data_IF_256160671491
#
_entry.id   IF_256160671491
#
_cell.length_a   1.000
_cell.length_b   1.000
_cell.length_c   1.000
_cell.angle_alpha   90.00
_cell.angle_beta   90.00
_cell.angle_gamma   90.00
#
_symmetry.space_group_name_H-M   'P 1'
#
loop_
_entity.id
_entity.type
_entity.pdbx_description
1 polymer ?
#
# COMPACT_ATOMS: atom_id res chain seq x y z
N UNK A 1 -51.41 -11.63 31.05
CA UNK A 1 -52.70 -12.30 30.69
C UNK A 1 -51.54 -12.95 30.00
N UNK A 2 -51.37 -14.37 29.42
CA UNK A 2 -50.59 -15.23 28.74
C UNK A 2 -51.77 -15.61 27.17
N UNK A 3 -50.92 -15.28 26.08
CA UNK A 3 -51.63 -15.35 24.92
C UNK A 3 -51.35 -17.18 24.51
N UNK A 4 -52.15 -17.34 23.51
CA UNK A 4 -52.68 -18.99 23.38
C UNK A 4 -51.32 -19.23 22.21
N UNK A 5 -51.07 -20.05 22.43
CA UNK A 5 -50.07 -20.96 20.91
C UNK A 5 -50.82 -21.41 19.67
N UNK A 6 -50.17 -21.15 18.51
CA UNK A 6 -50.48 -21.42 17.41
C UNK A 6 -49.59 -22.68 16.59
N UNK A 7 -50.64 -23.21 15.58
CA UNK A 7 -49.89 -24.68 15.71
C UNK A 7 -48.62 -24.58 14.46
N UNK A 8 -48.62 -26.44 14.65
CA UNK A 8 -47.73 -26.43 13.52
C UNK A 8 -48.11 -27.25 12.27
N UNK A 9 -47.15 -27.19 10.96
CA UNK A 9 -47.78 -27.56 9.70
C UNK A 9 -46.78 -28.64 9.81
N UNK A 10 -46.51 -29.81 9.42
CA UNK A 10 -47.31 -30.39 8.34
C UNK A 10 -46.37 -30.90 7.59
N UNK A 11 -45.71 -31.91 7.54
CA UNK A 11 -44.85 -32.07 6.27
C UNK A 11 -45.50 -32.70 5.11
N UNK A 12 -44.41 -32.70 3.59
CA UNK A 12 -44.30 -33.78 3.15
C UNK A 12 -43.21 -34.43 2.56
N UNK A 13 -43.41 -35.49 2.13
CA UNK A 13 -42.24 -37.00 1.68
C UNK A 13 -41.80 -36.43 0.35
N UNK A 14 -40.54 -36.79 0.11
CA UNK A 14 -39.85 -37.19 -1.40
C UNK A 14 -38.47 -37.02 -1.58
N UNK A 15 -37.72 -38.48 -1.70
CA UNK A 15 -36.09 -38.18 -2.39
C UNK A 15 -35.66 -38.32 -2.24
N UNK A 16 -35.26 -39.73 -2.34
CA UNK A 16 -34.18 -40.77 -2.48
C UNK A 16 -33.17 -40.43 -3.83
N UNK A 17 -32.02 -40.26 -3.51
CA UNK A 17 -31.30 -40.83 -4.14
C UNK A 17 -29.49 -40.21 -5.32
N UNK A 18 -28.81 -40.62 -4.93
CA UNK A 18 -27.57 -40.28 -6.00
C UNK A 18 -26.70 -39.55 -5.97
N UNK A 19 -25.20 -39.21 -5.22
CA UNK A 19 -24.13 -39.55 -5.98
C UNK A 19 -23.97 -38.22 -6.90
N UNK A 20 -23.13 -37.48 -6.80
CA UNK A 20 -22.14 -36.83 -7.93
C UNK A 20 -21.20 -35.48 -7.43
N UNK A 21 -19.87 -36.50 -7.27
CA UNK A 21 -18.95 -36.03 -7.32
C UNK A 21 -18.92 -34.69 -8.13
N UNK A 22 -18.74 -33.11 -7.38
CA UNK A 22 -17.96 -32.13 -8.04
C UNK A 22 -18.00 -30.74 -6.28
N UNK A 23 -16.50 -31.52 -5.87
CA UNK A 23 -15.98 -29.83 -4.66
C UNK A 23 -15.27 -29.22 -5.96
N UNK A 24 -16.82 -27.93 -6.30
CA UNK A 24 -16.36 -26.80 -6.93
C UNK A 24 -15.07 -26.67 -5.45
N UNK A 25 -13.99 -26.26 -5.43
CA UNK A 25 -12.79 -25.80 -4.82
C UNK A 25 -13.48 -24.41 -5.21
N UNK A 26 -14.49 -23.57 -4.65
CA UNK A 26 -14.38 -21.66 -4.80
C UNK A 26 -12.99 -21.69 -3.75
N UNK A 27 -12.27 -21.16 -4.84
CA UNK A 27 -11.14 -20.60 -4.14
C UNK A 27 -11.91 -18.88 -3.71
N UNK A 28 -11.42 -19.22 -2.23
CA UNK A 28 -11.79 -17.90 -1.72
C UNK A 28 -10.39 -17.09 -2.05
N UNK A 29 -10.68 -16.20 -2.81
CA UNK A 29 -10.38 -14.64 -3.50
C UNK A 29 -10.32 -14.43 -2.21
N UNK A 30 -9.78 -14.51 -0.77
CA UNK A 30 -9.43 -13.46 0.19
C UNK A 30 -9.72 -12.00 -0.46
N UNK A 31 -10.85 -11.45 -0.51
CA UNK A 31 -10.64 -9.90 -0.64
C UNK A 31 -9.39 -9.65 0.51
N UNK A 32 -8.28 -9.09 0.05
CA UNK A 32 -7.24 -8.48 1.55
C UNK A 32 -7.40 -7.39 0.96
N UNK A 33 -8.74 -6.64 1.82
CA UNK A 33 -8.46 -5.22 1.93
C UNK A 33 -6.82 -4.73 2.62
N UNK A 34 -6.55 -4.27 2.01
CA UNK A 34 -4.76 -3.51 2.62
C UNK A 34 -5.18 -2.80 3.97
N UNK A 35 -4.87 -3.16 4.84
CA UNK A 35 -4.35 -2.16 6.09
C UNK A 35 -3.46 -1.28 6.05
N UNK A 36 -3.79 -0.27 5.79
CA UNK A 36 -3.23 1.11 5.91
C UNK A 36 -3.43 1.91 7.04
N UNK A 37 -3.64 1.34 8.11
CA UNK A 37 -3.96 1.72 9.34
C UNK A 37 -3.14 1.98 10.07
N UNK A 38 -2.00 0.57 10.10
CA UNK A 38 -0.63 0.46 10.65
C UNK A 38 0.07 0.68 10.23
N UNK A 39 1.27 1.23 10.90
CA UNK A 39 2.16 1.76 10.74
C UNK A 39 3.50 0.61 10.82
N UNK A 40 4.32 1.20 9.52
CA UNK A 40 4.98 -0.07 9.10
C UNK A 40 6.13 -0.26 9.88
N UNK A 41 6.72 -1.85 10.46
CA UNK A 41 7.72 -2.15 11.32
C UNK A 41 9.34 -1.54 10.32
N UNK A 42 10.19 -1.37 11.36
CA UNK A 42 11.51 -0.65 11.14
C UNK A 42 11.95 -1.66 9.89
N UNK A 43 11.68 -3.25 9.71
CA UNK A 43 12.16 -4.12 8.61
C UNK A 43 11.10 -4.12 7.30
N UNK A 44 9.71 -3.65 7.73
CA UNK A 44 8.52 -3.83 6.36
C UNK A 44 9.04 -2.26 5.78
N UNK A 45 9.28 -1.13 6.92
CA UNK A 45 9.76 -0.17 5.98
C UNK A 45 10.81 0.05 5.05
N UNK A 46 11.97 -0.64 5.53
CA UNK A 46 13.10 -1.21 4.58
C UNK A 46 13.18 -1.29 3.26
N UNK A 47 12.47 -2.97 3.39
CA UNK A 47 11.66 -3.23 2.52
C UNK A 47 11.21 -2.74 1.21
N UNK A 48 9.61 -1.87 1.57
CA UNK A 48 9.22 -1.03 1.39
C UNK A 48 10.20 0.07 0.67
N UNK A 49 10.70 0.95 1.48
CA UNK A 49 11.80 1.39 0.61
C UNK A 49 12.80 1.42 -0.45
N UNK A 50 13.42 0.39 -0.15
CA UNK A 50 13.64 -0.51 -1.11
C UNK A 50 13.00 -0.59 -2.81
N UNK A 51 11.77 -1.40 -2.48
CA UNK A 51 11.00 -1.48 -3.31
C UNK A 51 10.57 -0.26 -4.11
N UNK A 52 10.46 1.18 -3.16
CA UNK A 52 10.61 2.48 -3.92
C UNK A 52 12.06 2.83 -4.77
N UNK A 53 12.87 2.56 -4.43
CA UNK A 53 14.19 2.85 -4.98
C UNK A 53 14.38 1.75 -6.23
N UNK A 54 13.49 0.77 -6.45
CA UNK A 54 13.59 -0.23 -8.05
C UNK A 54 13.00 0.40 -8.75
N UNK A 55 13.21 -0.05 -9.93
CA UNK A 55 12.73 0.87 -10.88
C UNK A 55 11.06 -0.20 -11.23
N UNK A 56 11.04 -1.24 -11.04
CA UNK A 56 10.10 -1.68 -11.24
C UNK A 56 8.70 -1.74 -10.16
N UNK A 57 9.74 -1.07 -9.17
CA UNK A 57 9.13 -1.58 -7.60
C UNK A 57 9.26 -2.84 -6.84
N UNK A 58 10.00 -3.39 -7.48
CA UNK A 58 10.18 -5.08 -6.73
C UNK A 58 10.26 -5.13 -5.24
N UNK A 59 10.25 -5.89 -4.58
CA UNK A 59 11.11 -6.01 -3.37
C UNK A 59 12.88 -6.69 -3.77
N UNK A 60 13.27 -5.56 -2.41
CA UNK A 60 14.88 -6.46 -2.49
C UNK A 60 14.77 -7.85 -2.19
N UNK A 61 15.68 -8.51 -3.32
CA UNK A 61 16.29 -10.34 -3.27
C UNK A 61 16.13 -10.66 -1.69
N UNK A 62 16.70 -9.76 -0.70
CA UNK A 62 17.19 -10.10 0.56
C UNK A 62 16.16 -9.56 1.83
N UNK A 63 15.03 -9.72 1.03
CA UNK A 63 13.62 -9.07 2.34
C UNK A 63 13.55 -10.95 2.62
N UNK A 64 13.77 -10.65 3.94
CA UNK A 64 13.52 -11.93 5.08
C UNK A 64 11.79 -12.18 4.64
N UNK A 65 11.59 -13.18 4.95
CA UNK A 65 10.26 -14.04 4.66
C UNK A 65 9.47 -13.98 5.64
N UNK A 66 9.48 -13.83 6.75
CA UNK A 66 8.94 -13.10 7.52
C UNK A 66 7.74 -11.89 7.15
N UNK A 67 9.23 -10.78 6.77
CA UNK A 67 8.93 -9.37 6.13
C UNK A 67 7.63 -9.24 5.05
N UNK A 68 8.37 -10.24 3.88
CA UNK A 68 7.73 -11.10 2.80
C UNK A 68 6.25 -11.39 3.10
N UNK A 69 6.39 -12.25 4.08
CA UNK A 69 4.77 -12.78 4.45
C UNK A 69 3.83 -11.93 5.01
N UNK A 70 4.33 -10.88 6.22
CA UNK A 70 3.89 -9.76 6.60
C UNK A 70 3.17 -8.69 5.43
N UNK A 71 4.14 -8.72 4.78
CA UNK A 71 3.89 -7.52 3.40
C UNK A 71 2.92 -8.19 2.88
N UNK A 72 2.70 -8.88 2.28
CA UNK A 72 1.33 -10.39 1.78
C UNK A 72 0.18 -10.00 2.50
N UNK A 73 -0.06 -10.53 3.81
CA UNK A 73 -1.04 -10.29 4.71
C UNK A 73 -1.58 -9.26 5.04
N UNK A 74 -0.36 -7.63 4.49
CA UNK A 74 -1.07 -6.57 5.11
C UNK A 74 -1.74 -5.68 3.49
N UNK A 75 -1.34 -6.69 2.69
CA UNK A 75 -1.76 -6.44 1.16
C UNK A 75 -1.25 -5.16 0.60
N UNK A 76 0.08 -4.89 1.35
CA UNK A 76 1.09 -4.06 0.55
C UNK A 76 1.95 -4.32 -0.75
N UNK A 77 2.18 -4.87 -0.90
CA UNK A 77 2.56 -5.80 -2.23
C UNK A 77 1.51 -7.10 -3.00
N UNK A 78 1.91 -6.66 -4.38
CA UNK A 78 1.35 -7.32 -5.48
C UNK A 78 2.21 -8.69 -5.70
N UNK A 79 1.80 -9.54 -6.52
CA UNK A 79 3.18 -10.91 -6.56
C UNK A 79 2.71 -10.44 -7.90
N UNK A 80 3.79 -10.59 -8.78
CA UNK A 80 3.99 -10.72 -10.80
C UNK A 80 3.61 -11.90 -10.71
N UNK A 81 2.93 -12.10 -11.95
CA UNK A 81 2.40 -13.16 -12.51
C UNK A 81 3.95 -14.40 -12.44
N UNK A 82 3.64 -15.89 -12.73
CA UNK A 82 4.22 -16.55 -12.88
C UNK A 82 5.48 -16.46 -11.63
N UNK A 83 5.94 -15.78 -10.46
CA UNK A 83 6.75 -15.26 -9.78
C UNK A 83 6.29 -16.79 -8.77
N UNK A 84 7.97 -17.18 -8.14
CA UNK A 84 7.69 -18.34 -7.08
C UNK A 84 6.98 -17.14 -5.26
N UNK A 85 5.91 -17.50 -4.87
CA UNK A 85 5.62 -16.88 -4.13
C UNK A 85 6.47 -16.53 -3.12
N UNK A 86 7.56 -17.40 -2.45
CA UNK A 86 8.53 -17.21 -1.80
C UNK A 86 9.73 -16.15 -1.95
N UNK A 87 9.64 -16.32 -3.59
CA UNK A 87 11.22 -15.31 -4.00
C UNK A 87 10.26 -13.64 -3.98
N UNK A 88 11.16 -12.93 -2.96
CA UNK A 88 11.07 -11.34 -3.07
C UNK A 88 11.02 -10.43 -4.11
N UNK A 89 11.24 -11.15 -5.20
CA UNK A 89 11.76 -10.25 -6.15
C UNK A 89 10.72 -10.34 -6.97
N UNK A 90 10.04 -11.55 -6.84
CA UNK A 90 8.47 -11.82 -7.70
C UNK A 90 7.63 -10.84 -6.97
N UNK A 91 7.48 -9.93 -6.03
CA UNK A 91 6.68 -9.24 -5.66
C UNK A 91 7.07 -7.89 -5.93
N UNK A 92 6.19 -7.22 -5.94
CA UNK A 92 6.35 -5.15 -6.09
C UNK A 92 5.41 -4.08 -5.71
N UNK A 93 5.61 -3.66 -4.94
CA UNK A 93 5.53 -2.43 -4.07
C UNK A 93 3.74 -1.92 -4.90
N UNK A 94 2.51 -2.08 -3.86
CA UNK A 94 1.43 -1.61 -4.82
C UNK A 94 0.88 0.02 -4.07
N UNK A 95 0.08 0.56 -4.43
CA UNK A 95 -0.50 1.98 -4.13
C UNK A 95 -0.43 2.01 -2.70
N UNK A 96 -1.41 1.22 -1.70
CA UNK A 96 -1.27 0.53 -0.13
C UNK A 96 -0.21 0.74 0.30
N UNK A 97 0.90 0.23 -0.08
CA UNK A 97 2.18 -0.28 0.38
C UNK A 97 2.98 1.87 0.23
N UNK A 98 2.85 1.90 -0.81
CA UNK A 98 2.91 3.50 -1.05
C UNK A 98 2.55 4.45 -0.15
N UNK A 99 1.49 4.35 0.40
CA UNK A 99 0.54 4.93 1.01
C UNK A 99 1.11 4.74 2.85
N UNK A 100 1.12 3.33 2.67
CA UNK A 100 1.64 3.08 4.27
C UNK A 100 2.83 3.53 4.77
N UNK A 101 3.64 3.88 4.18
CA UNK A 101 5.23 4.41 4.43
C UNK A 101 4.57 5.90 4.94
N UNK A 102 3.48 6.84 5.02
CA UNK A 102 3.68 7.96 5.09
C UNK A 102 2.31 8.47 5.77
N UNK A 103 2.53 9.31 7.15
CA UNK A 103 1.27 10.09 7.53
C UNK A 103 0.26 10.39 6.83
N UNK A 104 -0.46 10.51 7.16
CA UNK A 104 -1.63 11.28 6.38
C UNK A 104 -1.44 12.83 5.61
N UNK A 105 -0.79 13.61 6.59
CA UNK A 105 -0.42 14.97 6.32
C UNK A 105 1.04 14.69 5.10
N UNK A 106 1.60 13.67 5.16
CA UNK A 106 3.01 13.67 4.47
C UNK A 106 2.00 13.14 2.87
N UNK A 107 1.63 11.79 2.82
CA UNK A 107 0.72 11.58 1.86
C UNK A 107 0.09 12.91 1.35
N UNK A 108 -0.71 13.42 2.00
CA UNK A 108 -1.49 14.61 1.14
C UNK A 108 -0.12 15.65 0.64
N UNK A 109 0.74 15.75 1.05
CA UNK A 109 1.72 17.12 0.60
C UNK A 109 2.32 16.08 -0.59
N UNK A 110 2.82 14.76 -0.87
CA UNK A 110 3.28 14.06 -1.89
C UNK A 110 1.69 14.09 -2.96
N UNK A 111 0.93 13.96 -2.60
CA UNK A 111 -0.65 14.20 -3.91
C UNK A 111 -0.38 15.48 -4.46
N UNK A 112 -0.15 16.91 -3.57
CA UNK A 112 -0.31 17.90 -4.05
C UNK A 112 0.87 18.58 -4.38
N UNK A 113 1.94 18.22 -4.55
CA UNK A 113 3.58 18.50 -4.98
C UNK A 113 3.34 18.57 -6.83
N UNK A 114 3.88 19.73 -7.02
CA UNK A 114 3.88 20.19 -8.14
C UNK A 114 4.11 18.82 -9.53
N UNK A 115 4.14 19.45 -10.58
CA UNK A 115 4.59 18.57 -11.65
C UNK A 115 6.18 18.17 -11.40
N UNK A 116 6.98 19.13 -11.12
CA UNK A 116 8.67 19.46 -11.10
C UNK A 116 9.03 18.93 -9.62
N UNK A 117 7.70 18.20 -8.68
CA UNK A 117 8.16 17.70 -7.13
C UNK A 117 8.06 18.98 -6.59
N UNK A 118 7.49 19.94 -6.91
CA UNK A 118 7.83 21.26 -5.87
C UNK A 118 6.93 20.77 -4.52
N UNK A 119 6.60 20.40 -2.97
CA UNK A 119 6.13 20.35 -2.26
C UNK A 119 5.46 21.88 -2.17
N UNK A 120 3.99 21.97 -1.40
CA UNK A 120 3.26 23.04 -1.43
C UNK A 120 3.77 23.89 -0.42
N UNK A 121 3.99 25.18 -0.69
CA UNK A 121 4.11 26.12 0.51
C UNK A 121 3.54 26.01 2.36
N UNK A 122 2.34 25.44 1.72
CA UNK A 122 1.54 25.57 3.23
C UNK A 122 1.62 23.94 4.23
N UNK A 123 2.61 23.09 3.29
CA UNK A 123 3.18 21.72 4.13
C UNK A 123 3.43 22.08 5.43
N UNK A 124 2.98 21.36 6.42
CA UNK A 124 3.80 21.57 7.85
C UNK A 124 4.80 21.21 7.81
N UNK A 125 5.83 22.47 8.55
CA UNK A 125 6.99 22.20 8.39
C UNK A 125 7.51 20.53 9.32
N UNK A 126 6.96 20.27 10.31
CA UNK A 126 7.65 18.78 10.95
C UNK A 126 6.97 17.50 9.49
N UNK A 127 6.24 18.07 8.99
CA UNK A 127 5.84 16.82 7.90
C UNK A 127 7.16 17.11 6.82
N UNK A 128 7.47 18.00 6.14
CA UNK A 128 8.73 18.47 5.39
C UNK A 128 10.00 17.51 5.93
N UNK A 129 10.23 18.16 6.96
CA UNK A 129 11.63 17.44 7.72
C UNK A 129 11.46 15.79 7.99
N UNK A 130 10.29 15.35 8.19
CA UNK A 130 10.18 13.62 8.68
C UNK A 130 10.21 13.50 6.56
N UNK A 131 9.66 14.26 5.92
CA UNK A 131 10.37 13.45 4.64
C UNK A 131 11.68 13.30 3.91
N UNK A 132 12.30 14.88 4.85
CA UNK A 132 13.52 15.16 4.30
C UNK A 132 14.83 14.02 4.85
N UNK A 133 14.10 13.49 6.46
CA UNK A 133 14.89 12.86 7.15
C UNK A 133 15.07 11.38 6.83
N UNK A 134 13.93 10.91 6.00
CA UNK A 134 13.67 9.92 5.66
C UNK A 134 13.96 9.59 3.65
N UNK A 135 15.07 10.65 3.03
CA UNK A 135 15.24 10.72 1.60
C UNK A 135 14.06 11.07 0.84
N UNK A 136 12.93 11.53 1.38
CA UNK A 136 12.20 11.82 0.37
C UNK A 136 12.06 13.39 0.00
N UNK A 137 12.45 13.99 0.23
CA UNK A 137 12.48 15.24 0.46
C UNK A 137 13.71 16.10 0.18
N UNK A 138 13.84 16.81 -0.31
CA UNK A 138 15.22 18.04 -0.26
C UNK A 138 14.83 19.37 -0.42
N UNK A 139 15.36 20.47 0.62
CA UNK A 139 15.40 21.97 0.42
C UNK A 139 16.31 22.39 -0.43
N UNK A 140 15.74 23.10 -1.60
CA UNK A 140 16.37 24.07 -3.14
C UNK A 140 16.09 25.37 -3.07
N UNK A 141 17.27 25.99 -3.16
CA UNK A 141 17.15 27.15 -2.97
C UNK A 141 17.15 27.95 -4.50
N UNK A 142 16.35 29.54 -4.61
CA UNK A 142 16.28 29.41 -6.28
C UNK A 142 17.04 29.48 -7.32
N UNK A 143 18.02 28.58 -6.91
CA UNK A 143 18.80 28.39 -8.15
C UNK A 143 19.04 26.96 -8.24
N UNK A 144 18.08 26.75 -7.54
CA UNK A 144 18.04 24.69 -7.45
C UNK A 144 19.29 24.12 -6.83
N UNK A 145 19.74 24.71 -6.10
CA UNK A 145 21.01 23.84 -5.40
C UNK A 145 20.13 23.13 -4.27
N UNK A 146 20.64 21.87 -3.69
CA UNK A 146 20.42 21.68 -2.96
C UNK A 146 20.88 22.34 -1.23
N UNK A 147 20.24 22.66 -0.09
CA UNK A 147 20.47 23.42 0.59
C UNK A 147 20.18 22.36 2.30
N UNK A 148 20.14 22.01 3.47
CA UNK A 148 20.73 21.45 4.74
C UNK A 148 19.00 21.55 5.25
N UNK A 149 18.97 23.05 5.50
CA UNK A 149 17.67 23.44 5.63
C UNK A 149 16.47 24.45 5.11
N UNK A 150 15.14 24.95 5.65
CA UNK A 150 14.67 25.77 4.85
C UNK A 150 15.27 27.29 4.78
N UNK A 151 15.97 27.88 5.66
CA UNK A 151 16.30 28.97 5.83
C UNK A 151 15.59 30.17 6.37
N UNK A 152 14.59 29.80 6.98
CA UNK A 152 13.38 30.63 6.98
C UNK A 152 12.19 30.53 6.23
N UNK A 153 12.26 29.83 4.94
CA UNK A 153 11.13 29.91 4.02
C UNK A 153 11.93 30.64 3.12
N UNK A 154 13.24 30.63 3.07
CA UNK A 154 13.91 30.89 1.42
C UNK A 154 13.82 29.90 0.75
N UNK A 155 14.08 28.59 1.07
CA UNK A 155 14.28 27.53 0.08
C UNK A 155 12.86 26.94 0.29
N UNK A 156 12.80 26.30 -0.79
CA UNK A 156 11.46 25.56 -1.24
C UNK A 156 11.95 23.87 -1.28
N UNK A 157 10.78 23.14 -0.34
CA UNK A 157 10.89 21.63 -0.69
C UNK A 157 10.64 20.76 -2.10
N UNK A 158 11.33 20.34 -2.46
CA UNK A 158 11.15 19.07 -3.72
C UNK A 158 11.27 18.07 -3.29
N UNK A 159 10.67 16.93 -3.66
CA UNK A 159 10.93 15.67 -3.76
C UNK A 159 12.15 15.29 -4.25
N UNK A 160 12.81 14.69 -3.67
CA UNK A 160 13.82 13.61 -4.11
C UNK A 160 13.03 12.76 -5.45
N UNK A 161 14.39 12.19 -6.24
CA UNK A 161 14.18 10.61 -6.99
C UNK A 161 12.94 9.90 -6.82
N UNK A 162 13.48 9.31 -5.17
CA UNK A 162 13.11 8.62 -4.19
C UNK A 162 11.21 9.03 -3.77
N UNK A 163 11.31 10.42 -3.53
CA UNK A 163 10.11 10.88 -3.64
C UNK A 163 9.03 10.98 -3.75
N UNK A 164 9.28 11.52 -5.89
CA UNK A 164 8.43 11.19 -6.85
C UNK A 164 8.11 9.54 -6.80
N UNK A 165 8.63 8.60 -6.91
CA UNK A 165 8.27 7.47 -6.94
C UNK A 165 7.42 6.96 -5.76
N UNK A 166 7.35 7.76 -5.03
CA UNK A 166 6.23 7.49 -3.44
C UNK A 166 4.98 8.03 -4.06
N UNK A 167 4.90 9.17 -5.05
CA UNK A 167 4.08 9.75 -5.59
C UNK A 167 2.45 8.33 -6.06
N UNK A 168 1.67 8.12 -5.63
CA UNK A 168 0.57 7.83 -6.23
C UNK A 168 0.45 7.99 -7.57
N UNK A 169 0.56 6.73 -8.27
CA UNK A 169 0.62 5.96 -9.05
C UNK A 169 -1.04 5.96 -9.41
N UNK A 170 -1.66 6.71 -10.55
CA UNK A 170 -2.62 6.52 -10.89
C UNK A 170 -3.17 4.78 -11.14
N UNK A 171 -4.35 4.36 -10.67
CA UNK A 171 -4.62 2.78 -10.57
C UNK A 171 -4.32 2.23 -11.81
N UNK A 172 -3.62 1.16 -12.05
CA UNK A 172 -3.29 0.40 -13.14
C UNK A 172 -4.59 0.27 -13.51
N UNK A 173 -4.87 -0.05 -15.12
CA UNK A 173 -6.58 -0.59 -15.54
C UNK A 173 -6.49 -1.79 -15.00
N UNK A 174 -5.29 -2.95 -15.12
CA UNK A 174 -5.16 -4.12 -14.87
C UNK A 174 -5.92 -4.32 -12.99
N UNK A 175 -5.50 -3.19 -12.28
CA UNK A 175 -5.99 -3.33 -10.78
C UNK A 175 -7.85 -2.71 -10.72
N UNK A 176 -8.37 -2.68 -11.61
CA UNK A 176 -9.41 -2.07 -11.66
C UNK A 176 -10.74 -3.17 -12.47
N UNK A 177 -10.21 -4.46 -12.50
CA UNK A 177 -10.85 -5.59 -13.64
C UNK A 177 -11.06 -6.60 -12.43
N UNK A 178 -12.16 -6.11 -11.46
CA UNK A 178 -13.27 -6.66 -10.96
C UNK A 178 -14.30 -6.50 -11.39
#
# INVERSE_FOLDING_TARGET
MPLPPRPAPGSPDAGAGHAGHQASHTRKDTDITPDTTKPPTRAQRLALTGALADDEGRLPADTNSRVLASLKTLGWITSLPGADPQDATGHRINSAGRRALFTATQWKALQEATAEGQLPAATPWPAVQALQGAGFAEYRDAEGRVQPHDHGGRNSAYLTHLGLRARPVPPDPADSGC
#
